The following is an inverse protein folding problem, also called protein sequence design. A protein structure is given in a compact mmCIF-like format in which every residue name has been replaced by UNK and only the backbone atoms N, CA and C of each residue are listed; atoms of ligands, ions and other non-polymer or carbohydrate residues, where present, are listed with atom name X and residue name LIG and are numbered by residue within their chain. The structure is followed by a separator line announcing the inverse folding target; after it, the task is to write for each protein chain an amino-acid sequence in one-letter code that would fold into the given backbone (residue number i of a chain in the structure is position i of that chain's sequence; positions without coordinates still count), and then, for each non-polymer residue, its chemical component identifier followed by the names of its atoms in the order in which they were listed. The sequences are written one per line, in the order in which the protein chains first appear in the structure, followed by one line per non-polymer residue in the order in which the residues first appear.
data_IF_219167245707
#
_entry.id   IF_219167245707
#
_cell.length_a   1.000
_cell.length_b   1.000
_cell.length_c   1.000
_cell.angle_alpha   90.00
_cell.angle_beta   90.00
_cell.angle_gamma   90.00
#
_symmetry.space_group_name_H-M   'P 1'
#
loop_
_entity.id
_entity.type
_entity.pdbx_description
1 polymer ?
#
# COMPACT_ATOMS: atom_id res chain seq x y z
N UNK A 1 -80.89 51.83 -14.05
CA UNK A 1 -79.67 52.92 -14.41
C UNK A 1 -79.71 53.08 -12.66
N UNK A 2 -80.28 53.28 -11.63
CA UNK A 2 -80.00 53.75 -10.06
C UNK A 2 -79.20 52.30 -9.67
N UNK A 3 -80.25 51.26 -9.89
CA UNK A 3 -79.42 50.29 -8.77
C UNK A 3 -77.52 49.54 -9.47
N UNK A 4 -77.31 49.85 -10.79
CA UNK A 4 -75.65 49.31 -11.30
C UNK A 4 -74.82 50.35 -10.85
N UNK A 5 -75.62 52.17 -10.19
CA UNK A 5 -74.39 52.99 -9.90
C UNK A 5 -74.42 52.47 -7.84
N UNK A 6 -75.47 52.20 -7.56
CA UNK A 6 -75.50 51.76 -6.11
C UNK A 6 -74.56 50.22 -6.08
N UNK A 7 -74.69 49.38 -6.61
CA UNK A 7 -73.66 48.46 -7.01
C UNK A 7 -72.26 48.75 -7.31
N UNK A 8 -72.41 49.52 -7.83
CA UNK A 8 -70.77 50.11 -7.85
C UNK A 8 -69.64 50.91 -6.99
N UNK A 9 -70.98 51.28 -6.52
CA UNK A 9 -70.69 52.12 -5.00
C UNK A 9 -70.12 51.22 -3.35
N UNK A 10 -70.95 50.28 -3.79
CA UNK A 10 -71.02 49.03 -2.68
C UNK A 10 -69.70 48.35 -3.37
N UNK A 11 -69.16 47.93 -4.10
CA UNK A 11 -68.17 47.27 -4.79
C UNK A 11 -66.71 48.03 -4.64
N UNK A 12 -67.03 49.26 -5.02
CA UNK A 12 -65.62 50.15 -4.72
C UNK A 12 -65.24 50.51 -3.02
N UNK A 13 -66.64 50.40 -2.21
CA UNK A 13 -66.35 50.46 -0.39
C UNK A 13 -65.99 49.13 -0.30
N UNK A 14 -66.46 47.87 -0.86
CA UNK A 14 -65.92 46.96 -0.43
C UNK A 14 -64.12 46.48 -0.95
N UNK A 15 -64.07 46.82 -2.12
CA UNK A 15 -62.38 46.72 -2.00
C UNK A 15 -61.41 48.14 -1.63
N UNK A 16 -62.03 49.13 -1.37
CA UNK A 16 -61.57 49.62 -0.38
C UNK A 16 -61.33 49.18 1.21
N UNK A 17 -62.12 48.42 1.55
CA UNK A 17 -61.83 47.54 2.89
C UNK A 17 -61.15 46.47 2.84
N UNK A 18 -61.07 45.86 1.85
CA UNK A 18 -60.03 44.71 1.65
C UNK A 18 -58.37 45.20 1.72
N UNK A 19 -58.51 46.32 0.22
CA UNK A 19 -57.47 46.72 0.17
C UNK A 19 -56.50 47.59 1.80
N UNK A 20 -57.57 48.44 2.52
CA UNK A 20 -57.06 48.33 3.43
C UNK A 20 -57.06 47.46 4.62
N UNK A 21 -57.89 46.38 4.81
CA UNK A 21 -57.52 45.24 5.65
C UNK A 21 -56.62 44.22 4.86
N UNK A 22 -55.59 44.19 3.59
CA UNK A 22 -54.43 43.60 3.40
C UNK A 22 -53.35 44.59 3.43
N UNK A 23 -53.43 45.50 3.51
CA UNK A 23 -52.62 46.66 3.85
C UNK A 23 -52.56 46.84 5.62
N UNK A 24 -53.43 46.38 6.20
CA UNK A 24 -53.23 45.95 7.64
C UNK A 24 -52.79 44.54 8.12
N UNK A 25 -53.18 43.47 7.42
CA UNK A 25 -52.32 42.13 7.39
C UNK A 25 -51.41 41.89 6.79
N UNK A 26 -50.63 43.09 5.97
CA UNK A 26 -49.75 43.42 5.56
C UNK A 26 -48.55 44.00 6.58
N UNK A 27 -49.08 45.01 7.88
CA UNK A 27 -48.34 45.68 8.59
C UNK A 27 -48.47 45.22 9.69
N UNK A 28 -49.05 44.28 10.11
CA UNK A 28 -49.55 43.21 11.42
C UNK A 28 -48.81 41.97 10.99
N UNK A 29 -48.16 42.13 10.52
CA UNK A 29 -46.77 40.87 10.26
C UNK A 29 -45.53 42.25 9.81
N UNK A 30 -45.15 42.47 11.10
CA UNK A 30 -43.58 42.87 11.30
C UNK A 30 -42.53 41.57 10.78
N UNK A 31 -42.17 41.58 9.46
CA UNK A 31 -41.17 40.90 8.96
C UNK A 31 -40.35 40.30 10.35
N UNK A 32 -40.56 40.08 11.54
CA UNK A 32 -39.50 39.54 12.65
C UNK A 32 -38.08 38.40 11.43
N UNK A 33 -37.26 39.12 11.53
CA UNK A 33 -36.23 38.29 11.06
C UNK A 33 -36.52 37.08 12.23
N UNK A 34 -35.93 36.12 10.99
CA UNK A 34 -35.86 34.60 11.37
C UNK A 34 -34.86 34.65 12.03
N UNK A 35 -33.97 35.54 12.79
CA UNK A 35 -33.03 34.93 13.78
C UNK A 35 -33.73 34.39 14.79
N UNK A 36 -33.85 32.81 14.51
CA UNK A 36 -34.23 32.20 15.56
C UNK A 36 -32.67 31.03 16.04
N UNK A 37 -32.41 31.91 17.51
CA UNK A 37 -31.17 31.78 18.03
C UNK A 37 -30.64 30.30 18.29
N UNK A 38 -31.57 29.50 18.06
CA UNK A 38 -31.59 28.16 18.56
C UNK A 38 -31.22 27.96 16.79
N UNK A 39 -31.71 28.35 15.77
CA UNK A 39 -31.34 27.58 14.37
C UNK A 39 -29.84 28.18 14.12
N UNK A 40 -29.48 29.30 14.97
CA UNK A 40 -27.70 29.67 14.28
C UNK A 40 -26.89 29.01 15.19
N UNK A 41 -27.72 28.50 16.55
CA UNK A 41 -26.32 27.38 17.56
C UNK A 41 -26.42 26.30 16.86
N UNK A 42 -27.29 25.77 16.08
CA UNK A 42 -27.17 24.51 15.48
C UNK A 42 -26.83 24.51 13.94
N UNK A 43 -27.10 25.38 13.24
CA UNK A 43 -26.13 25.70 12.19
C UNK A 43 -24.71 25.74 12.52
N UNK A 44 -24.35 26.58 13.48
CA UNK A 44 -22.91 26.62 14.13
C UNK A 44 -22.16 25.02 14.31
N UNK A 45 -22.84 24.55 14.83
CA UNK A 45 -22.78 22.97 15.53
C UNK A 45 -22.40 21.87 14.17
N UNK A 46 -23.61 22.09 12.96
CA UNK A 46 -23.20 21.84 11.80
C UNK A 46 -22.19 21.74 11.01
N UNK A 47 -21.60 23.01 11.38
CA UNK A 47 -20.65 24.11 10.42
C UNK A 47 -18.91 23.10 11.08
N UNK A 48 -19.13 22.81 12.45
CA UNK A 48 -18.06 22.22 13.34
C UNK A 48 -18.21 21.23 13.31
N UNK A 49 -19.32 20.29 13.27
CA UNK A 49 -19.23 18.59 12.84
C UNK A 49 -18.71 18.86 11.59
N UNK A 50 -18.65 19.23 10.65
CA UNK A 50 -18.52 19.28 9.40
C UNK A 50 -17.17 19.32 8.90
N UNK A 51 -16.61 20.68 9.60
CA UNK A 51 -15.36 20.45 9.65
C UNK A 51 -14.36 19.51 10.13
N UNK A 52 -14.68 19.39 11.51
CA UNK A 52 -14.57 17.67 12.20
C UNK A 52 -14.15 16.71 10.80
N UNK A 53 -15.33 16.58 10.10
CA UNK A 53 -15.62 14.80 9.58
C UNK A 53 -14.54 15.18 8.42
N UNK A 54 -14.42 16.30 7.84
CA UNK A 54 -13.18 16.56 6.81
C UNK A 54 -11.82 16.44 7.38
N UNK A 55 -11.71 16.68 8.40
CA UNK A 55 -10.28 16.84 8.74
C UNK A 55 -10.18 14.70 9.40
N UNK A 56 -11.13 14.29 9.62
CA UNK A 56 -11.01 12.86 9.94
C UNK A 56 -11.24 12.53 8.85
N UNK A 57 -11.72 12.38 7.75
CA UNK A 57 -11.72 11.99 6.34
C UNK A 57 -10.31 12.36 5.31
N UNK A 58 -9.58 13.43 5.85
CA UNK A 58 -7.84 13.81 5.16
C UNK A 58 -7.17 13.09 5.94
N UNK A 59 -7.43 12.48 7.46
CA UNK A 59 -6.20 12.09 8.09
C UNK A 59 -6.33 10.19 7.85
N UNK A 60 -7.86 9.98 7.02
CA UNK A 60 -8.15 8.69 6.87
C UNK A 60 -7.60 8.38 5.19
N UNK A 61 -7.47 9.73 4.63
CA UNK A 61 -7.01 9.75 3.23
C UNK A 61 -5.31 9.17 3.72
N UNK A 62 -4.74 10.06 4.49
CA UNK A 62 -3.35 10.10 4.85
C UNK A 62 -3.08 8.71 5.36
N UNK A 63 -3.87 8.07 6.22
CA UNK A 63 -3.55 6.65 6.86
C UNK A 63 -3.67 5.83 5.68
N UNK A 64 -4.63 5.88 4.84
CA UNK A 64 -4.72 4.90 4.02
C UNK A 64 -3.91 4.64 3.41
N UNK A 65 -3.37 5.99 2.33
CA UNK A 65 -1.93 5.88 1.80
C UNK A 65 -0.46 5.60 2.53
N UNK A 66 -0.73 5.90 3.24
CA UNK A 66 0.55 5.08 4.25
C UNK A 66 0.73 3.95 4.25
N UNK A 67 -0.65 3.03 4.53
CA UNK A 67 -0.96 1.72 4.88
C UNK A 67 -0.57 0.87 3.37
N UNK A 68 -1.02 1.80 2.35
CA UNK A 68 -0.99 1.24 0.70
C UNK A 68 0.32 1.30 0.84
N UNK A 69 1.40 2.38 0.98
CA UNK A 69 2.24 1.98 0.62
C UNK A 69 3.63 1.10 1.33
N UNK A 70 3.51 0.97 3.12
CA UNK A 70 3.72 -0.33 3.29
C UNK A 70 3.45 -1.31 3.18
N UNK A 71 1.77 -1.89 2.98
CA UNK A 71 1.74 -3.11 1.72
C UNK A 71 2.28 -3.37 1.18
N UNK A 72 2.76 -2.33 -0.42
CA UNK A 72 2.88 -2.72 -1.51
C UNK A 72 4.89 -2.99 -1.01
N UNK A 73 5.33 -1.90 -0.33
CA UNK A 73 6.81 -2.54 0.32
C UNK A 73 7.18 -3.62 0.69
N UNK A 74 6.08 -4.03 2.19
CA UNK A 74 6.17 -5.48 2.16
C UNK A 74 5.79 -6.32 1.43
N UNK A 75 4.79 -6.44 0.34
CA UNK A 75 4.92 -7.21 -0.75
C UNK A 75 6.09 -7.43 -1.50
N UNK A 76 6.65 -6.58 -1.76
CA UNK A 76 7.37 -6.60 -2.56
C UNK A 76 8.44 -7.19 -2.21
N UNK A 77 8.76 -7.07 -0.67
CA UNK A 77 9.72 -7.81 0.46
C UNK A 77 9.75 -9.05 0.37
N UNK A 78 8.58 -9.54 0.18
CA UNK A 78 8.05 -11.32 0.60
C UNK A 78 8.50 -11.73 -0.86
N UNK A 79 7.94 -11.06 -2.11
CA UNK A 79 8.45 -11.47 -3.41
C UNK A 79 9.81 -11.68 -3.29
N UNK A 80 10.93 -10.76 -2.82
CA UNK A 80 12.27 -10.97 -3.29
C UNK A 80 12.55 -12.00 -2.24
N UNK A 81 12.20 -11.87 -1.06
CA UNK A 81 12.29 -13.20 -0.35
C UNK A 81 12.67 -14.51 -1.12
N UNK A 82 11.24 -14.70 -1.54
CA UNK A 82 10.74 -15.76 -2.14
C UNK A 82 11.32 -15.92 -3.60
N UNK A 83 12.29 -15.07 -3.80
CA UNK A 83 13.09 -15.52 -5.34
C UNK A 83 14.34 -16.01 -4.10
N UNK A 84 14.35 -15.45 -3.24
CA UNK A 84 15.89 -15.69 -2.86
C UNK A 84 16.06 -17.21 -2.16
N UNK A 85 14.59 -17.52 -1.71
CA UNK A 85 14.52 -18.93 -1.16
C UNK A 85 14.85 -19.84 -2.07
N UNK A 86 13.83 -19.76 -3.48
CA UNK A 86 14.07 -20.82 -4.53
C UNK A 86 15.40 -20.70 -4.83
N UNK A 87 16.15 -19.90 -4.97
CA UNK A 87 17.73 -20.03 -5.75
C UNK A 87 18.54 -20.96 -5.02
N UNK A 88 18.41 -20.34 -2.98
CA UNK A 88 18.64 -21.31 -2.26
C UNK A 88 18.78 -22.67 -2.21
N UNK A 89 17.51 -22.89 -2.07
CA UNK A 89 16.88 -24.17 -2.43
C UNK A 89 17.60 -25.12 -3.36
N UNK A 90 17.59 -24.57 -4.90
CA UNK A 90 18.55 -25.04 -6.49
C UNK A 90 19.67 -25.48 -6.23
N UNK A 91 20.15 -24.42 -5.19
CA UNK A 91 22.04 -24.70 -4.76
C UNK A 91 22.29 -25.31 -3.59
N UNK A 92 21.27 -25.93 -2.73
CA UNK A 92 21.23 -26.71 -1.67
C UNK A 92 20.68 -28.28 -2.50
N UNK A 93 19.83 -28.14 -3.47
CA UNK A 93 19.98 -29.16 -4.28
C UNK A 93 20.94 -29.72 -4.92
N UNK A 94 21.85 -28.96 -5.84
CA UNK A 94 23.05 -29.20 -6.65
C UNK A 94 24.43 -29.58 -5.39
N UNK A 95 24.80 -28.80 -4.76
CA UNK A 95 25.66 -29.42 -3.22
C UNK A 95 25.32 -30.95 -2.96
N UNK A 96 23.79 -30.83 -3.05
CA UNK A 96 23.16 -32.48 -2.10
C UNK A 96 24.14 -33.55 -3.40
N UNK A 97 23.72 -33.38 -4.38
CA UNK A 97 24.09 -33.96 -5.59
C UNK A 97 25.12 -34.25 -5.87
N UNK A 98 26.00 -33.75 -6.07
CA UNK A 98 27.62 -33.12 -6.23
C UNK A 98 28.33 -34.26 -5.00
N UNK A 99 27.71 -34.39 -3.42
CA UNK A 99 28.08 -34.44 -2.69
C UNK A 99 28.01 -36.17 -2.71
N UNK A 100 26.71 -36.43 -3.15
CA UNK A 100 26.66 -37.87 -3.05
C UNK A 100 27.10 -38.73 -4.21
N UNK A 101 27.26 -37.46 -5.12
CA UNK A 101 28.50 -38.39 -6.75
C UNK A 101 29.68 -39.04 -5.88
N UNK A 102 30.19 -37.42 -5.69
CA UNK A 102 31.55 -37.83 -4.58
C UNK A 102 31.68 -39.10 -3.58
N UNK A 103 30.70 -39.11 -3.27
CA UNK A 103 30.68 -40.45 -1.85
C UNK A 103 30.64 -41.68 -3.03
N UNK A 104 29.68 -41.75 -4.13
CA UNK A 104 29.81 -42.36 -4.87
C UNK A 104 30.58 -43.12 -5.71
N UNK A 105 31.85 -41.82 -6.06
CA UNK A 105 32.67 -42.13 -6.59
C UNK A 105 34.54 -42.53 -5.65
N UNK A 106 34.03 -42.40 -4.06
CA UNK A 106 35.11 -42.77 -3.51
C UNK A 106 35.07 -44.03 -2.87
N UNK A 107 33.62 -44.63 -3.10
CA UNK A 107 33.37 -45.79 -2.88
C UNK A 107 33.85 -46.85 -3.66
N UNK A 108 33.46 -46.50 -5.06
CA UNK A 108 33.80 -47.17 -5.95
C UNK A 108 35.46 -47.25 -6.05
N UNK A 109 36.29 -46.20 -5.74
CA UNK A 109 37.89 -46.12 -6.03
C UNK A 109 38.57 -47.23 -4.78
N UNK A 110 37.48 -47.20 -3.76
CA UNK A 110 37.57 -48.30 -2.68
C UNK A 110 37.55 -49.62 -2.66
N UNK A 111 36.45 -50.19 -3.49
CA UNK A 111 36.43 -51.41 -3.59
C UNK A 111 37.36 -51.74 -4.84
N UNK A 112 37.60 -50.92 -5.57
CA UNK A 112 38.45 -51.43 -6.95
C UNK A 112 40.09 -51.34 -6.11
N UNK A 113 40.70 -50.44 -5.29
CA UNK A 113 41.66 -50.30 -4.36
C UNK A 113 41.65 -51.98 -4.16
N UNK A 114 40.16 -52.20 -3.29
CA UNK A 114 40.31 -53.50 -2.37
C UNK A 114 40.36 -54.71 -3.17
N UNK A 115 40.04 -54.41 -4.02
CA UNK A 115 40.25 -55.60 -5.33
C UNK A 115 41.50 -55.74 -5.92
N UNK A 116 42.42 -54.58 -5.86
CA UNK A 116 43.51 -54.90 -6.16
C UNK A 116 43.31 -53.97 -8.11
N UNK A 117 42.21 -54.20 -8.67
CA UNK A 117 42.32 -53.64 -10.24
C UNK A 117 41.93 -52.09 -9.92
N UNK A 118 43.22 -51.64 -10.43
CA UNK A 118 43.28 -50.12 -10.49
C UNK A 118 43.01 -49.98 -11.71
N UNK A 119 41.84 -49.31 -11.85
CA UNK A 119 40.98 -48.99 -12.94
C UNK A 119 41.25 -47.45 -13.70
N UNK A 120 42.48 -47.09 -14.47
CA UNK A 120 42.69 -45.57 -14.80
C UNK A 120 40.97 -45.08 -15.16
N UNK A 121 40.24 -46.01 -16.45
CA UNK A 121 38.71 -44.75 -16.00
C UNK A 121 38.25 -44.50 -14.87
N UNK A 122 38.44 -45.28 -13.95
CA UNK A 122 37.44 -45.42 -12.90
C UNK A 122 38.34 -43.81 -12.27
N UNK A 123 39.49 -43.85 -12.14
CA UNK A 123 39.78 -42.99 -11.57
C UNK A 123 39.70 -41.36 -12.06
N UNK A 124 39.70 -41.52 -13.69
CA UNK A 124 39.57 -40.33 -14.51
C UNK A 124 37.69 -40.39 -14.27
N UNK A 125 36.85 -40.27 -14.37
CA UNK A 125 35.33 -40.45 -13.86
C UNK A 125 35.71 -40.06 -12.52
N UNK A 126 36.44 -40.16 -11.18
CA UNK A 126 36.62 -39.71 -10.02
C UNK A 126 36.91 -38.12 -10.25
N UNK A 127 37.70 -38.00 -10.61
CA UNK A 127 38.40 -36.28 -10.61
C UNK A 127 37.33 -35.37 -11.72
N UNK A 128 36.65 -36.26 -12.88
CA UNK A 128 35.41 -35.26 -13.27
C UNK A 128 34.73 -35.07 -12.16
N UNK A 129 34.16 -36.00 -11.80
CA UNK A 129 33.03 -36.25 -10.50
C UNK A 129 33.74 -35.02 -8.92
N UNK A 130 34.87 -34.80 -9.05
CA UNK A 130 35.43 -34.23 -8.11
C UNK A 130 35.55 -32.44 -8.55
N UNK A 131 35.88 -32.26 -9.93
CA UNK A 131 36.02 -31.05 -10.55
C UNK A 131 34.78 -30.48 -10.50
N UNK A 132 33.57 -31.26 -11.11
CA UNK A 132 32.30 -30.87 -10.96
C UNK A 132 31.36 -30.17 -10.03
N UNK A 133 32.26 -31.09 -8.93
CA UNK A 133 31.61 -31.04 -7.25
C UNK A 133 32.28 -29.51 -6.79
N UNK A 134 33.25 -29.62 -7.05
CA UNK A 134 34.48 -28.04 -6.97
C UNK A 134 34.05 -26.52 -7.73
N UNK A 135 33.17 -27.29 -8.60
CA UNK A 135 32.12 -26.31 -9.51
C UNK A 135 31.43 -25.42 -9.11
N UNK A 136 30.30 -26.74 -8.46
CA UNK A 136 28.79 -26.51 -7.96
C UNK A 136 29.14 -25.70 -6.72
N UNK A 137 30.54 -25.91 -6.12
CA UNK A 137 30.78 -25.29 -4.84
C UNK A 137 31.14 -23.77 -4.92
N UNK A 138 32.05 -23.65 -6.00
CA UNK A 138 32.46 -21.99 -6.26
C UNK A 138 31.22 -21.67 -6.99
N UNK A 139 30.44 -22.17 -7.42
CA UNK A 139 28.94 -21.49 -7.82
C UNK A 139 28.46 -20.57 -6.70
N UNK A 140 27.60 -21.74 -5.93
CA UNK A 140 27.36 -21.39 -4.72
C UNK A 140 27.69 -20.43 -3.94
N UNK A 141 29.04 -20.73 -3.49
CA UNK A 141 29.53 -19.25 -3.17
C UNK A 141 29.88 -18.05 -3.39
N UNK A 142 30.02 -17.63 -4.81
CA UNK A 142 29.87 -16.81 -5.29
C UNK A 142 28.52 -16.04 -5.35
N UNK A 143 27.03 -17.51 -5.82
CA UNK A 143 26.05 -16.91 -5.37
C UNK A 143 25.56 -16.07 -3.65
N UNK A 144 26.16 -16.82 -3.12
CA UNK A 144 26.29 -16.62 -1.81
C UNK A 144 26.79 -14.89 -1.28
N UNK A 145 28.05 -14.65 -1.62
CA UNK A 145 28.71 -13.44 -2.04
C UNK A 145 27.76 -12.60 -2.66
N UNK A 146 27.59 -12.57 -3.79
CA UNK A 146 26.66 -11.50 -4.74
C UNK A 146 25.27 -11.48 -3.96
N UNK A 147 24.72 -11.88 -3.12
CA UNK A 147 23.36 -12.24 -2.25
C UNK A 147 24.57 -11.01 -0.54
N UNK A 148 25.29 -11.20 -0.39
CA UNK A 148 25.62 -10.60 1.07
C UNK A 148 26.10 -9.27 0.49
N UNK A 149 26.65 -8.52 -1.18
CA UNK A 149 27.28 -7.84 -1.89
C UNK A 149 25.63 -6.88 -1.70
N UNK A 150 24.78 -7.23 -2.50
CA UNK A 150 23.21 -6.69 -2.39
C UNK A 150 22.45 -6.30 -1.17
N UNK A 151 23.04 -7.42 -0.41
CA UNK A 151 22.50 -6.92 0.99
C UNK A 151 22.88 -5.38 1.20
N UNK A 152 24.17 -5.55 1.26
CA UNK A 152 24.98 -4.69 2.03
C UNK A 152 25.06 -3.16 1.52
N UNK A 153 24.76 -3.40 -0.22
CA UNK A 153 24.79 -2.43 -1.31
C UNK A 153 23.44 -0.57 -0.31
N UNK A 154 22.58 -1.03 -0.19
CA UNK A 154 21.81 0.04 0.57
C UNK A 154 22.29 0.69 1.98
N UNK A 155 22.60 -0.26 2.40
CA UNK A 155 23.21 0.15 3.97
C UNK A 155 24.28 0.75 3.44
N UNK A 156 25.26 0.61 3.21
CA UNK A 156 26.47 1.79 2.22
C UNK A 156 26.13 3.53 1.63
N UNK A 157 24.92 2.94 1.02
CA UNK A 157 23.96 4.09 0.39
C UNK A 157 23.58 4.63 1.18
N UNK A 158 23.22 4.63 2.22
CA UNK A 158 22.13 5.39 3.11
C UNK A 158 23.46 6.18 4.19
N UNK A 159 24.81 5.42 4.78
CA UNK A 159 25.64 5.93 5.23
C UNK A 159 26.60 7.15 4.15
N UNK A 160 26.07 6.93 3.28
CA UNK A 160 26.74 8.07 2.53
C UNK A 160 25.96 9.34 1.76
N UNK A 161 24.80 9.13 2.06
CA UNK A 161 23.41 10.09 1.62
C UNK A 161 23.36 11.21 3.30
N UNK A 162 23.88 9.89 4.02
CA UNK A 162 23.77 10.56 5.46
C UNK A 162 25.01 11.53 6.19
N UNK A 163 26.21 11.40 4.87
CA UNK A 163 27.36 12.43 5.51
C UNK A 163 27.59 13.36 4.41
N UNK A 164 26.89 13.52 3.49
CA UNK A 164 26.87 15.12 2.79
C UNK A 164 25.64 15.86 3.00
N UNK A 165 24.84 15.63 3.99
CA UNK A 165 23.65 17.11 4.61
C UNK A 165 24.74 16.99 5.87
N UNK A 166 25.76 16.96 6.07
CA UNK A 166 26.32 17.47 7.09
C UNK A 166 27.62 18.41 7.22
N UNK A 167 28.05 18.39 5.79
CA UNK A 167 28.80 19.63 4.96
C UNK A 167 28.24 20.87 4.37
#
# INVERSE_FOLDING_TARGET
MHDIAELQRRLAHALDRIGTGLDGLRRDEPAQPDTNPELEALRAELEAERATTAQLEERLRAARSRHDEQNAASQSEVERIGKLLAVMEEDRQSLRAANEALRNSNQALREANAEGLSDPHLVNTAILTELDALRTVRSSDRAELDGIIAALAPVLQDGTEGRTDNA
#
